data_IF_052373927342
#
_entry.id   IF_052373927342
#
_cell.length_a   1.000
_cell.length_b   1.000
_cell.length_c   1.000
_cell.angle_alpha   90.00
_cell.angle_beta   90.00
_cell.angle_gamma   90.00
#
_symmetry.space_group_name_H-M   'P 1'
#
loop_
_entity.id
_entity.type
_entity.pdbx_description
1 polymer ?
#
# COMPACT_ATOMS: atom_id res chain seq x y z
N UNK A 1 32.35 6.24 60.20
CA UNK A 1 31.68 5.25 59.65
C UNK A 1 30.49 6.72 59.20
N UNK A 2 30.15 5.81 57.79
CA UNK A 2 28.56 5.44 57.21
C UNK A 2 28.72 5.89 55.44
N UNK A 3 28.65 4.73 55.30
CA UNK A 3 28.10 4.21 53.46
C UNK A 3 27.17 4.74 53.39
N UNK A 4 27.38 5.44 51.85
CA UNK A 4 26.03 5.27 50.76
C UNK A 4 26.55 5.53 49.81
N UNK A 5 26.21 5.05 48.89
CA UNK A 5 25.47 4.38 48.14
C UNK A 5 25.84 5.48 46.33
N UNK A 6 25.88 4.55 45.39
CA UNK A 6 25.71 4.50 44.16
C UNK A 6 24.14 5.23 43.52
N UNK A 7 24.33 6.14 42.82
CA UNK A 7 23.31 6.28 41.58
C UNK A 7 24.00 6.35 40.82
N UNK A 8 24.06 5.53 39.76
CA UNK A 8 23.97 5.70 37.74
C UNK A 8 22.73 5.70 37.20
N UNK A 9 22.58 7.21 36.73
CA UNK A 9 21.41 7.78 35.76
C UNK A 9 21.58 7.23 34.81
N UNK A 10 20.21 6.33 34.27
CA UNK A 10 19.96 5.90 33.25
C UNK A 10 19.22 6.90 32.51
N UNK A 11 20.02 7.28 31.37
CA UNK A 11 19.83 8.58 30.62
C UNK A 11 18.77 7.87 29.17
N UNK A 12 17.43 8.01 29.18
CA UNK A 12 16.67 7.63 28.56
C UNK A 12 16.95 8.61 26.80
N UNK A 13 17.24 8.19 25.91
CA UNK A 13 17.49 8.10 24.69
C UNK A 13 16.28 9.07 24.39
N UNK A 14 16.10 10.74 24.45
CA UNK A 14 14.77 11.50 23.82
C UNK A 14 14.96 10.72 22.06
N UNK A 15 13.53 10.26 21.88
CA UNK A 15 13.39 9.90 20.54
C UNK A 15 13.41 11.39 19.52
N UNK A 16 14.13 11.52 18.55
CA UNK A 16 13.57 11.97 17.21
C UNK A 16 12.90 13.09 17.15
N UNK A 17 13.01 14.37 16.82
CA UNK A 17 11.79 15.58 16.35
C UNK A 17 11.43 15.43 15.46
N UNK A 18 9.98 15.23 15.36
CA UNK A 18 9.19 14.51 14.21
C UNK A 18 7.82 15.95 14.39
N UNK A 19 7.91 16.75 13.73
CA UNK A 19 6.96 17.77 13.30
C UNK A 19 5.20 17.63 13.36
N UNK A 20 5.01 18.70 14.24
CA UNK A 20 3.46 18.50 14.64
C UNK A 20 2.76 18.61 13.28
N UNK A 21 1.79 17.57 13.73
CA UNK A 21 0.89 17.27 12.68
C UNK A 21 -0.40 17.68 12.58
N UNK A 22 -0.48 18.18 11.33
CA UNK A 22 -1.65 18.42 10.76
C UNK A 22 -2.70 17.59 10.77
N UNK A 23 -4.13 16.91 11.37
CA UNK A 23 -4.96 15.71 10.83
C UNK A 23 -5.92 16.84 9.79
N UNK A 24 -5.49 16.54 8.80
CA UNK A 24 -6.30 16.87 7.47
C UNK A 24 -7.40 15.17 7.66
N UNK A 25 -8.42 15.58 8.25
CA UNK A 25 -9.44 14.73 8.19
C UNK A 25 -10.36 14.60 7.03
N UNK A 26 -9.87 13.77 5.92
CA UNK A 26 -9.87 12.88 5.28
C UNK A 26 -11.23 11.53 5.95
N UNK A 27 -12.18 11.96 6.15
CA UNK A 27 -13.08 10.99 5.83
C UNK A 27 -13.63 9.90 4.97
N UNK A 28 -12.69 8.98 5.39
CA UNK A 28 -12.85 7.83 4.62
C UNK A 28 -13.80 7.10 5.33
N UNK A 29 -15.20 6.94 4.14
CA UNK A 29 -16.14 6.39 4.55
C UNK A 29 -15.73 4.47 4.36
N UNK A 30 -15.37 4.10 5.51
CA UNK A 30 -15.64 2.41 4.82
C UNK A 30 -16.51 1.78 4.31
N UNK A 31 -16.80 1.60 3.03
CA UNK A 31 -18.00 0.90 2.95
C UNK A 31 -17.64 -0.57 3.41
N UNK A 32 -18.87 -0.53 4.20
CA UNK A 32 -19.16 -2.13 4.42
C UNK A 32 -19.38 -3.00 3.69
N UNK A 33 -18.77 -4.48 4.48
CA UNK A 33 -18.59 -5.64 3.44
C UNK A 33 -19.91 -6.73 3.38
N UNK A 34 -20.55 -6.24 1.81
CA UNK A 34 -21.52 -6.86 2.01
C UNK A 34 -20.91 -8.82 1.15
N UNK A 35 -21.20 -9.25 2.14
CA UNK A 35 -20.97 -10.80 1.76
C UNK A 35 -20.50 -11.14 0.62
N UNK A 36 -19.29 -12.54 0.72
CA UNK A 36 -18.39 -12.93 -0.23
C UNK A 36 -17.98 -11.32 -1.27
N UNK A 37 -17.02 -10.55 -0.74
CA UNK A 37 -16.50 -9.70 -1.63
C UNK A 37 -15.80 -10.19 -2.44
N UNK A 38 -16.49 -9.91 -3.87
CA UNK A 38 -15.69 -10.18 -5.01
C UNK A 38 -14.58 -8.74 -5.25
N UNK A 39 -13.19 -9.08 -4.60
CA UNK A 39 -12.56 -8.27 -4.34
C UNK A 39 -12.01 -7.15 -5.63
N UNK A 40 -11.94 -7.83 -6.84
CA UNK A 40 -11.74 -7.37 -8.22
C UNK A 40 -12.52 -6.38 -8.42
N UNK A 41 -13.97 -6.90 -8.57
CA UNK A 41 -15.06 -5.86 -8.58
C UNK A 41 -14.78 -5.19 -7.90
N UNK A 42 -14.76 -5.09 -6.62
CA UNK A 42 -14.65 -3.87 -5.20
C UNK A 42 -13.60 -2.80 -5.63
N UNK A 43 -12.26 -3.74 -6.62
CA UNK A 43 -10.71 -2.34 -6.65
C UNK A 43 -11.39 -1.76 -8.30
N UNK A 44 -12.26 -2.28 -9.11
CA UNK A 44 -12.42 -2.18 -10.19
C UNK A 44 -13.13 -0.37 -10.22
N UNK A 45 -14.23 -0.74 -9.29
CA UNK A 45 -15.41 0.52 -8.99
C UNK A 45 -14.42 1.69 -7.87
N UNK A 46 -13.26 1.42 -7.00
CA UNK A 46 -12.28 2.95 -6.76
C UNK A 46 -12.41 3.82 -6.94
N UNK A 47 -12.19 4.98 -6.56
CA UNK A 47 -11.59 6.28 -6.90
C UNK A 47 -10.14 6.00 -7.47
N UNK A 48 -9.52 6.81 -8.23
CA UNK A 48 -8.40 6.21 -8.76
C UNK A 48 -7.12 6.51 -7.76
N UNK A 49 -7.43 7.61 -7.12
CA UNK A 49 -6.44 7.23 -6.22
C UNK A 49 -5.93 6.32 -4.75
N UNK A 50 -7.68 5.74 -4.61
CA UNK A 50 -7.52 4.71 -3.76
C UNK A 50 -7.00 3.57 -4.52
N UNK A 51 -7.14 3.18 -5.45
CA UNK A 51 -7.37 2.13 -6.37
C UNK A 51 -5.90 1.94 -6.74
N UNK A 52 -4.95 3.29 -6.74
CA UNK A 52 -3.53 3.46 -6.92
C UNK A 52 -2.94 2.89 -5.83
N UNK A 53 -3.32 3.23 -4.87
CA UNK A 53 -2.94 3.14 -3.29
C UNK A 53 -3.28 1.75 -3.19
N UNK A 54 -3.76 0.73 -3.93
CA UNK A 54 -3.65 -0.73 -3.72
C UNK A 54 -3.13 -1.40 -4.64
N UNK A 55 -2.45 -0.95 -6.00
CA UNK A 55 -1.80 -1.18 -6.62
C UNK A 55 -0.47 -1.09 -6.32
N UNK A 56 -0.16 -0.14 -5.83
CA UNK A 56 1.05 0.36 -5.22
C UNK A 56 1.12 -0.45 -3.66
N UNK A 57 0.10 -0.89 -2.95
CA UNK A 57 0.57 -1.62 -2.06
C UNK A 57 1.34 -3.37 -2.50
N UNK A 58 0.13 -3.72 -3.52
CA UNK A 58 0.44 -5.17 -4.05
C UNK A 58 2.10 -5.36 -4.72
N UNK A 59 2.65 -4.57 -5.74
CA UNK A 59 3.69 -4.44 -6.26
C UNK A 59 5.06 -4.39 -4.78
N UNK A 60 4.87 -3.74 -3.86
CA UNK A 60 5.47 -3.55 -3.05
C UNK A 60 5.37 -4.75 -1.99
N UNK A 61 4.30 -5.11 -1.96
CA UNK A 61 4.55 -6.80 -1.19
C UNK A 61 5.05 -7.86 -1.92
N UNK A 62 4.81 -7.62 -2.89
CA UNK A 62 5.62 -8.80 -4.18
C UNK A 62 7.33 -8.01 -4.14
N UNK A 63 7.43 -7.20 -3.15
CA UNK A 63 8.78 -6.62 -3.15
C UNK A 63 9.24 -6.23 -4.47
N UNK A 64 8.54 -5.25 -4.96
CA UNK A 64 9.51 -4.83 -6.13
C UNK A 64 9.31 -3.15 -5.96
N UNK A 65 10.11 -2.48 -5.79
CA UNK A 65 10.67 -0.76 -6.35
C UNK A 65 9.23 -0.05 -7.04
N UNK A 66 8.92 0.58 -6.11
CA UNK A 66 7.87 1.34 -6.68
C UNK A 66 7.25 2.80 -5.85
N UNK A 67 7.72 3.88 -5.46
CA UNK A 67 7.39 4.88 -4.94
C UNK A 67 5.66 5.28 -4.93
N UNK A 68 5.74 5.65 -6.22
CA UNK A 68 4.21 6.17 -6.75
C UNK A 68 3.52 5.21 -8.44
N UNK A 69 2.30 5.71 -8.48
CA UNK A 69 1.75 5.52 -9.45
C UNK A 69 0.85 6.14 -10.36
N UNK A 70 1.62 6.69 -11.22
CA UNK A 70 1.12 7.58 -11.86
C UNK A 70 0.14 7.38 -13.30
N UNK A 71 0.51 6.14 -13.78
CA UNK A 71 -0.42 5.75 -14.11
C UNK A 71 -1.13 4.46 -14.14
N UNK A 72 -2.24 4.34 -14.51
CA UNK A 72 -2.84 2.63 -14.30
C UNK A 72 -4.09 2.28 -15.33
N UNK A 73 -3.79 1.46 -16.20
CA UNK A 73 -4.44 0.21 -17.48
C UNK A 73 -5.66 -0.70 -17.33
N UNK A 74 -6.69 -0.87 -17.13
CA UNK A 74 -7.22 -1.84 -17.03
C UNK A 74 -7.47 -2.34 -18.30
N UNK A 75 -7.52 -3.79 -18.17
CA UNK A 75 -7.30 -5.06 -19.58
C UNK A 75 -8.97 -6.01 -18.89
N UNK A 76 -9.07 -6.13 -20.11
CA UNK A 76 -10.59 -7.34 -20.21
C UNK A 76 -10.43 -8.21 -18.98
N UNK A 77 -11.75 -8.53 -18.54
CA UNK A 77 -11.17 -9.35 -17.38
C UNK A 77 -11.26 -11.11 -18.08
N UNK A 78 -10.29 -11.50 -17.63
CA UNK A 78 -10.28 -12.69 -18.20
C UNK A 78 -10.48 -14.10 -17.36
N UNK A 79 -11.47 -14.99 -17.43
CA UNK A 79 -11.50 -16.08 -16.79
C UNK A 79 -12.00 -15.38 -14.95
N UNK A 80 -12.26 -14.62 -15.06
CA UNK A 80 -12.82 -13.91 -13.53
C UNK A 80 -11.67 -13.52 -12.60
N UNK A 81 -10.76 -13.06 -13.19
CA UNK A 81 -9.33 -12.34 -12.57
C UNK A 81 -9.65 -11.08 -13.62
N UNK A 82 -9.55 -9.68 -12.86
CA UNK A 82 -9.26 -8.63 -13.40
C UNK A 82 -7.71 -7.88 -13.15
N UNK A 83 -7.31 -7.43 -14.45
CA UNK A 83 -6.19 -7.43 -14.62
C UNK A 83 -5.86 -5.58 -14.93
N UNK A 84 -4.47 -5.05 -14.11
CA UNK A 84 -4.63 -4.13 -14.70
C UNK A 84 -3.13 -3.72 -15.28
N UNK A 85 -2.34 -2.75 -15.84
CA UNK A 85 -0.99 -2.47 -15.83
C UNK A 85 -0.99 -1.15 -14.90
N UNK A 86 -0.23 -1.13 -14.28
CA UNK A 86 0.45 -0.14 -13.23
C UNK A 86 1.42 0.53 -13.37
N UNK A 87 1.92 1.83 -13.69
CA UNK A 87 2.96 2.63 -13.91
C UNK A 87 3.50 2.97 -12.94
N UNK A 88 4.56 3.01 -12.93
CA UNK A 88 5.39 3.77 -11.41
C UNK A 88 5.96 4.95 -11.80
N UNK A 89 6.32 5.70 -11.23
CA UNK A 89 7.31 7.18 -11.38
C UNK A 89 8.46 6.83 -11.62
N UNK A 90 9.11 5.85 -11.36
CA UNK A 90 10.47 5.48 -12.45
C UNK A 90 10.53 5.23 -13.49
N UNK A 91 9.23 5.05 -14.16
CA UNK A 91 8.83 4.33 -15.95
C UNK A 91 8.32 3.20 -15.38
N UNK A 92 8.77 2.14 -14.75
CA UNK A 92 8.62 0.67 -14.54
C UNK A 92 7.22 0.37 -14.52
N UNK A 93 6.87 -0.81 -15.26
CA UNK A 93 5.65 -1.23 -15.46
C UNK A 93 5.03 -2.41 -14.98
N UNK A 94 4.20 -2.95 -14.05
CA UNK A 94 3.95 -3.86 -13.15
C UNK A 94 2.22 -4.94 -13.80
N UNK A 95 2.29 -5.78 -14.24
CA UNK A 95 1.04 -6.49 -14.65
C UNK A 95 -0.09 -7.20 -13.11
N UNK A 96 -0.28 -6.79 -12.69
CA UNK A 96 -1.39 -6.75 -11.52
C UNK A 96 -2.99 -7.68 -11.87
N UNK A 97 -2.50 -8.95 -11.24
CA UNK A 97 -3.83 -9.61 -11.05
C UNK A 97 -4.45 -9.63 -10.17
N UNK A 98 -6.37 -9.31 -9.72
CA UNK A 98 -6.32 -9.37 -8.50
C UNK A 98 -7.82 -10.48 -8.93
N UNK A 99 -7.33 -11.09 -8.32
CA UNK A 99 -8.58 -12.85 -7.84
C UNK A 99 -9.87 -12.44 -6.90
N UNK A 100 -11.04 -13.07 -6.92
CA UNK A 100 -12.58 -12.93 -6.58
C UNK A 100 -12.07 -12.59 -4.68
N UNK A 101 -11.15 -13.71 -4.52
CA UNK A 101 -10.90 -14.02 -3.11
C UNK A 101 -9.76 -12.93 -2.82
N UNK A 102 -9.18 -12.00 -3.28
CA UNK A 102 -8.00 -10.49 -3.47
C UNK A 102 -7.25 -10.88 -2.56
N UNK A 103 -6.65 -12.43 -3.89
CA UNK A 103 -5.46 -12.59 -4.01
C UNK A 103 -4.90 -12.11 -5.37
N UNK A 104 -3.59 -11.21 -5.01
CA UNK A 104 -3.25 -10.35 -6.10
C UNK A 104 -1.84 -11.17 -5.87
N UNK A 105 -1.47 -11.09 -7.67
CA UNK A 105 -0.38 -11.64 -8.24
C UNK A 105 -0.03 -10.54 -8.81
N UNK A 106 1.18 -10.24 -8.88
CA UNK A 106 1.82 -9.26 -9.71
C UNK A 106 3.36 -9.58 -10.44
N UNK A 107 3.23 -9.25 -11.88
CA UNK A 107 4.58 -9.48 -12.68
C UNK A 107 5.00 -8.32 -13.29
N UNK A 108 6.51 -8.62 -13.31
CA UNK A 108 7.24 -7.38 -13.42
C UNK A 108 8.11 -7.51 -14.85
N UNK A 109 7.65 -6.83 -16.10
CA UNK A 109 8.46 -7.21 -16.88
C UNK A 109 9.69 -6.13 -17.02
N UNK A 110 11.17 -6.49 -16.80
CA UNK A 110 12.09 -5.55 -16.95
C UNK A 110 11.86 -4.74 -18.19
N UNK A 111 12.09 -3.35 -18.21
CA UNK A 111 12.21 -2.50 -19.46
C UNK A 111 13.37 -2.71 -19.95
N UNK A 112 13.69 -3.01 -21.40
CA UNK A 112 14.72 -3.47 -22.20
C UNK A 112 15.28 -2.25 -23.20
#
# INVERSE_FOLDING_TARGET
MRTAVTIIPLILLAACSGNPASPAANNMQAAAPGNVQDYAAAVAVLPVGQQRGVFLRAIRDAGLPCQDIIDSTRFPDEHGVSSWRAECDDGSQHLIEIRKDGTATVASRPQR
#
